data_IF_033488327195
#
_entry.id   IF_033488327195
#
_cell.length_a   1.000
_cell.length_b   1.000
_cell.length_c   1.000
_cell.angle_alpha   90.00
_cell.angle_beta   90.00
_cell.angle_gamma   90.00
#
_symmetry.space_group_name_H-M   'P 1'
#
loop_
_entity.id
_entity.type
_entity.pdbx_description
1 polymer ?
#
# COMPACT_ATOMS: atom_id res chain seq x y z
N UNK A 1 7.82 -24.44 -23.10
CA UNK A 1 8.56 -23.82 -22.15
C UNK A 1 7.91 -22.27 -21.84
N UNK A 2 6.97 -22.69 -20.99
CA UNK A 2 5.68 -21.59 -20.26
C UNK A 2 5.98 -21.76 -18.92
N UNK A 3 6.61 -21.00 -18.78
CA UNK A 3 7.05 -20.69 -16.84
C UNK A 3 7.05 -19.37 -16.92
N UNK A 4 6.49 -18.25 -16.60
CA UNK A 4 6.94 -16.86 -16.08
C UNK A 4 6.11 -16.19 -16.36
N UNK A 5 4.79 -16.40 -15.72
CA UNK A 5 3.89 -15.06 -16.12
C UNK A 5 3.06 -15.15 -14.81
N UNK A 6 2.95 -15.79 -13.61
CA UNK A 6 2.00 -15.87 -12.33
C UNK A 6 2.42 -15.33 -10.93
N UNK A 7 3.75 -14.76 -10.98
CA UNK A 7 4.26 -14.17 -9.25
C UNK A 7 4.17 -12.60 -9.30
N UNK A 8 3.36 -11.56 -9.91
CA UNK A 8 3.30 -10.34 -10.13
C UNK A 8 2.07 -9.62 -10.00
N UNK A 9 1.12 -10.40 -8.76
CA UNK A 9 0.19 -9.81 -9.19
C UNK A 9 -0.65 -9.87 -7.52
N UNK A 10 -0.16 -9.74 -6.44
CA UNK A 10 -0.28 -9.48 -5.18
C UNK A 10 1.27 -8.30 -4.45
N UNK A 11 0.21 -7.12 -3.78
CA UNK A 11 1.19 -6.58 -3.19
C UNK A 11 2.00 -7.52 -2.22
N UNK A 12 3.25 -7.45 -2.35
CA UNK A 12 3.67 -8.50 -0.61
C UNK A 12 3.94 -6.95 0.41
N UNK A 13 3.28 -7.73 1.77
CA UNK A 13 4.14 -6.86 2.74
C UNK A 13 4.85 -6.32 2.84
N UNK A 14 6.60 -7.08 2.63
CA UNK A 14 7.58 -6.41 2.29
C UNK A 14 7.54 -5.14 1.51
N UNK A 15 6.74 -4.88 0.45
CA UNK A 15 6.54 -4.41 -0.53
C UNK A 15 6.31 -2.90 -0.22
N UNK A 16 5.45 -2.60 0.86
CA UNK A 16 5.06 -1.57 1.48
C UNK A 16 6.48 -1.50 2.25
N UNK A 17 6.69 -1.99 3.46
CA UNK A 17 7.83 -2.09 4.25
C UNK A 17 9.18 -1.67 3.75
N UNK A 18 9.53 -2.19 2.20
CA UNK A 18 10.41 -1.23 1.65
C UNK A 18 10.19 -0.28 0.79
N UNK A 19 8.94 0.32 0.62
CA UNK A 19 8.40 1.94 0.05
C UNK A 19 8.65 2.65 1.04
N UNK A 20 8.16 2.38 2.62
CA UNK A 20 8.33 3.51 3.62
C UNK A 20 9.75 3.25 4.22
N UNK A 21 10.53 2.43 4.43
CA UNK A 21 11.78 2.37 4.83
C UNK A 21 12.79 3.20 3.91
N UNK A 22 13.07 3.21 2.33
CA UNK A 22 13.64 4.24 1.35
C UNK A 22 12.80 4.99 1.55
N UNK A 23 12.03 5.32 1.38
CA UNK A 23 11.28 7.03 1.33
C UNK A 23 11.57 7.79 2.66
N UNK A 24 11.64 6.85 3.91
CA UNK A 24 12.47 7.77 5.21
C UNK A 24 13.98 7.79 4.96
N UNK A 25 14.39 6.80 4.34
CA UNK A 25 16.34 7.22 3.60
C UNK A 25 16.42 7.97 3.10
N UNK A 26 15.63 7.85 1.71
CA UNK A 26 15.73 9.12 1.33
C UNK A 26 15.20 10.48 1.23
N UNK A 27 14.69 10.95 2.57
CA UNK A 27 14.18 12.46 2.86
C UNK A 27 15.73 12.57 4.08
N UNK A 28 15.92 11.73 4.45
CA UNK A 28 17.42 11.58 5.39
C UNK A 28 19.12 12.14 4.26
N UNK A 29 19.33 11.61 3.25
CA UNK A 29 20.46 11.23 2.54
C UNK A 29 19.59 10.61 1.03
N UNK A 30 20.15 11.93 0.27
CA UNK A 30 19.77 11.31 -1.52
C UNK A 30 20.54 10.48 -2.50
N UNK A 31 21.29 9.74 -1.51
CA UNK A 31 22.01 8.53 -2.24
C UNK A 31 20.67 7.11 -1.53
N UNK A 32 19.82 7.42 -1.32
CA UNK A 32 18.79 6.15 -1.44
C UNK A 32 17.98 6.85 -2.52
N UNK A 33 17.76 7.67 -3.18
CA UNK A 33 16.53 8.10 -3.59
C UNK A 33 16.38 7.13 -4.64
N UNK A 34 17.46 6.44 -5.31
CA UNK A 34 16.65 5.05 -6.71
C UNK A 34 16.65 4.00 -6.05
N UNK A 35 16.57 4.13 -4.93
CA UNK A 35 16.09 2.91 -4.23
C UNK A 35 14.78 3.26 -3.90
N UNK A 36 14.39 4.08 -3.07
CA UNK A 36 12.93 4.68 -3.32
C UNK A 36 12.18 5.01 -4.44
N UNK A 37 12.61 5.33 -5.51
CA UNK A 37 12.20 5.62 -6.83
C UNK A 37 11.36 3.83 -7.22
N UNK A 38 12.99 2.68 -7.11
CA UNK A 38 12.33 1.50 -7.68
C UNK A 38 11.12 1.17 -6.98
N UNK A 39 11.25 0.53 -5.66
CA UNK A 39 10.19 0.37 -4.15
C UNK A 39 8.73 0.94 -4.71
N UNK A 40 8.89 2.33 -4.93
CA UNK A 40 7.29 3.28 -5.01
C UNK A 40 7.26 2.70 -6.60
N UNK A 41 7.67 2.50 -7.61
CA UNK A 41 7.12 2.06 -8.91
C UNK A 41 7.07 0.96 -8.97
N UNK A 42 7.54 0.11 -8.18
CA UNK A 42 7.26 -1.30 -8.04
C UNK A 42 5.79 -0.86 -7.58
N UNK A 43 5.14 -0.84 -6.28
CA UNK A 43 4.21 -0.03 -5.88
C UNK A 43 2.77 0.26 -6.10
N UNK A 44 2.84 1.48 -7.18
CA UNK A 44 2.79 1.81 -8.15
C UNK A 44 1.99 0.96 -9.26
N UNK A 45 2.64 0.21 -9.90
CA UNK A 45 2.59 -0.58 -10.74
C UNK A 45 1.57 -1.88 -10.36
N UNK A 46 1.35 -2.39 -9.63
CA UNK A 46 0.93 -3.46 -8.57
C UNK A 46 -0.75 -2.87 -8.63
N UNK A 47 -0.50 -1.28 -7.83
CA UNK A 47 -2.05 -0.52 -7.23
C UNK A 47 -2.34 -0.18 -8.39
N UNK A 48 -1.22 0.09 -9.62
CA UNK A 48 -2.22 0.40 -11.18
C UNK A 48 -3.45 -0.73 -11.36
N UNK A 49 -2.51 -1.85 -11.28
CA UNK A 49 -3.60 -3.42 -11.88
C UNK A 49 -4.23 -3.55 -11.01
N UNK A 50 -4.10 -3.77 -10.00
CA UNK A 50 -5.40 -3.75 -8.91
C UNK A 50 -6.41 -2.95 -8.70
N UNK A 51 -6.36 -1.32 -8.88
CA UNK A 51 -7.46 -0.63 -9.47
C UNK A 51 -7.74 -1.12 -11.00
N UNK A 52 -7.69 -0.94 -11.86
CA UNK A 52 -7.98 -1.61 -12.80
C UNK A 52 -8.97 -2.41 -13.07
N UNK A 53 -8.27 -3.49 -12.20
CA UNK A 53 -9.61 -4.75 -12.14
C UNK A 53 -10.85 -4.90 -11.60
N UNK A 54 -10.17 -4.07 -10.17
CA UNK A 54 -11.67 -3.63 -9.46
C UNK A 54 -12.62 -2.67 -10.30
N UNK A 55 -12.31 -2.18 -11.11
CA UNK A 55 -13.03 -0.81 -12.04
C UNK A 55 -13.63 -1.91 -13.22
N UNK A 56 -12.82 -3.14 -13.72
CA UNK A 56 -13.23 -3.48 -14.69
C UNK A 56 -14.44 -4.73 -14.00
N UNK A 57 -14.31 -5.06 -12.71
CA UNK A 57 -14.70 -6.55 -12.81
C UNK A 57 -15.78 -5.79 -11.45
N UNK A 58 -15.45 -5.51 -10.57
CA UNK A 58 -16.05 -4.75 -8.66
C UNK A 58 -16.80 -3.72 -9.39
N UNK A 59 -16.12 -2.37 -9.50
CA UNK A 59 -17.92 -1.28 -9.36
C UNK A 59 -18.53 -1.91 -9.87
N UNK A 60 -19.15 -1.32 -8.63
CA UNK A 60 -20.93 -1.40 -9.02
C UNK A 60 -21.67 -0.53 -9.58
N UNK A 61 -21.33 0.75 -9.98
CA UNK A 61 -22.02 1.83 -10.06
C UNK A 61 -22.96 2.57 -9.78
N UNK A 62 -22.54 2.32 -8.72
CA UNK A 62 -24.33 3.01 -7.29
C UNK A 62 -23.68 4.59 -7.37
N UNK A 63 -25.13 4.62 -6.82
CA UNK A 63 -25.04 6.88 -6.83
C UNK A 63 -23.78 7.00 -5.69
N UNK A 64 -22.78 8.08 -6.00
CA UNK A 64 -21.86 8.13 -4.94
C UNK A 64 -22.35 8.90 -3.85
N UNK A 65 -23.47 8.82 -3.37
CA UNK A 65 -24.10 8.83 -2.05
C UNK A 65 -24.01 7.33 -1.13
N UNK A 66 -23.85 6.34 -1.88
CA UNK A 66 -23.47 5.39 -1.50
C UNK A 66 -22.35 4.92 -0.97
N UNK A 67 -22.24 4.22 0.36
CA UNK A 67 -20.64 3.50 0.77
C UNK A 67 -20.16 3.27 -0.86
N UNK A 68 -20.72 2.64 -1.34
CA UNK A 68 -20.03 1.23 -2.39
C UNK A 68 -19.73 2.98 -3.89
N UNK A 69 -20.78 3.15 -3.52
CA UNK A 69 -20.47 4.18 -4.93
C UNK A 69 -19.32 5.29 -5.03
N UNK A 70 -19.44 5.64 -3.33
CA UNK A 70 -17.75 6.53 -3.47
C UNK A 70 -16.64 5.56 -2.93
N UNK A 71 -16.75 4.29 -3.11
CA UNK A 71 -15.53 3.33 -2.74
C UNK A 71 -15.61 3.67 -4.33
N UNK A 72 -16.02 3.18 -5.21
CA UNK A 72 -15.94 3.16 -6.69
C UNK A 72 -15.03 4.35 -7.42
N UNK A 73 -15.74 5.78 -6.60
CA UNK A 73 -15.59 6.83 -7.43
C UNK A 73 -14.33 7.59 -6.61
N UNK A 74 -13.68 6.83 -5.57
CA UNK A 74 -12.48 6.98 -4.85
C UNK A 74 -11.36 6.18 -5.28
N UNK A 75 -11.98 5.24 -5.78
CA UNK A 75 -10.63 3.50 -6.70
C UNK A 75 -10.60 4.48 -7.92
N UNK A 76 -11.41 5.01 -8.88
CA UNK A 76 -11.44 5.66 -9.92
C UNK A 76 -10.38 7.05 -9.84
N UNK A 77 -10.71 7.91 -8.55
CA UNK A 77 -9.90 8.68 -8.38
C UNK A 77 -8.63 8.81 -8.48
N UNK A 78 -8.04 7.91 -7.65
CA UNK A 78 -6.76 7.50 -7.23
C UNK A 78 -6.25 6.81 -8.60
N UNK A 79 -6.71 5.79 -9.45
CA UNK A 79 -5.99 4.78 -10.28
C UNK A 79 -5.70 6.03 -11.69
N UNK A 80 -6.53 7.63 -11.23
CA UNK A 80 -6.18 8.34 -12.29
C UNK A 80 -4.76 9.60 -11.73
N UNK A 81 -4.69 9.33 -10.14
CA UNK A 81 -3.44 9.91 -9.59
C UNK A 81 -2.25 9.27 -9.98
N UNK A 82 -2.67 7.82 -9.52
CA UNK A 82 -1.18 7.17 -9.90
C UNK A 82 -1.08 6.80 -11.48
N UNK A 83 -1.80 6.97 -12.33
CA UNK A 83 -1.51 7.11 -13.82
C UNK A 83 -0.48 8.75 -14.12
N UNK A 84 -0.93 9.28 -13.74
CA UNK A 84 -0.49 10.99 -14.37
C UNK A 84 0.79 11.15 -12.95
N UNK A 85 0.72 10.38 -11.79
CA UNK A 85 1.78 11.21 -10.90
C UNK A 85 3.31 10.02 -11.32
N UNK A 86 4.64 10.90 -10.97
CA UNK A 86 5.81 9.67 -11.83
C UNK A 86 6.65 9.93 -10.07
N UNK A 87 6.53 10.97 -9.61
CA UNK A 87 7.11 11.63 -8.41
C UNK A 87 7.00 10.76 -7.36
N UNK A 88 7.94 10.14 -7.33
CA UNK A 88 7.96 9.02 -5.70
C UNK A 88 7.47 9.64 -4.50
N UNK A 89 7.58 10.70 -4.05
CA UNK A 89 7.88 11.78 -3.09
C UNK A 89 6.28 11.79 -2.83
N UNK A 90 5.20 11.90 -4.25
CA UNK A 90 3.90 12.26 -3.98
C UNK A 90 3.48 11.02 -4.55
N UNK A 91 3.60 10.06 -5.14
CA UNK A 91 3.27 8.82 -4.97
C UNK A 91 3.21 8.08 -3.73
N UNK A 92 4.41 8.51 -3.06
CA UNK A 92 4.03 7.67 -1.62
C UNK A 92 2.82 8.65 -0.60
N UNK A 93 2.93 9.47 -0.73
CA UNK A 93 1.74 10.79 0.16
C UNK A 93 0.10 9.97 -0.92
N UNK A 94 0.19 9.71 -2.29
CA UNK A 94 -1.16 9.08 -2.53
C UNK A 94 -1.48 8.12 -2.37
N UNK A 95 -0.56 6.88 -2.05
CA UNK A 95 -0.62 5.38 -1.96
C UNK A 95 -0.82 5.57 -0.27
N UNK A 96 -0.18 6.18 0.42
CA UNK A 96 -0.56 6.56 1.49
C UNK A 96 -1.98 6.77 1.94
N UNK A 97 -2.48 7.65 1.54
CA UNK A 97 -3.65 8.27 1.68
C UNK A 97 -4.63 7.28 1.59
N UNK A 98 -4.38 6.74 0.10
CA UNK A 98 -5.36 5.45 -0.36
C UNK A 98 -5.56 4.34 0.23
N UNK A 99 -4.24 3.98 0.85
CA UNK A 99 -4.38 2.37 2.14
C UNK A 99 -5.36 2.95 3.36
N UNK A 100 -4.96 4.11 3.67
CA UNK A 100 -5.60 4.82 4.97
C UNK A 100 -7.26 4.98 4.95
N UNK A 101 -7.89 5.57 3.43
CA UNK A 101 -9.08 5.90 2.88
C UNK A 101 -10.14 3.98 2.59
N UNK A 102 -8.84 3.55 1.75
CA UNK A 102 -9.73 2.32 1.31
C UNK A 102 -10.04 1.73 2.73
N UNK A 103 -8.60 1.09 3.59
CA UNK A 103 -8.54 0.68 4.34
C UNK A 103 -9.86 0.92 5.64
N UNK A 104 -10.10 1.54 5.98
CA UNK A 104 -10.94 2.30 6.69
C UNK A 104 -13.03 2.13 6.30
N UNK A 105 -12.94 2.44 4.74
CA UNK A 105 -13.91 2.42 4.15
C UNK A 105 -14.05 0.77 4.30
N UNK A 106 -13.52 -0.26 3.58
CA UNK A 106 -13.29 -1.69 3.60
C UNK A 106 -13.78 -1.93 5.13
N UNK A 107 -13.01 -2.00 6.00
CA UNK A 107 -13.62 -2.54 7.34
C UNK A 107 -14.85 -1.69 8.04
N UNK A 108 -15.17 -0.61 7.58
CA UNK A 108 -16.15 -0.12 8.36
C UNK A 108 -17.48 -0.56 6.93
N UNK A 109 -17.49 -0.67 5.89
CA UNK A 109 -18.35 -0.40 5.13
C UNK A 109 -18.78 -2.85 5.10
N UNK A 110 -18.09 -2.86 4.72
CA UNK A 110 -17.80 -4.57 4.09
C UNK A 110 -17.81 -5.45 4.92
N UNK A 111 -16.66 -4.70 5.96
CA UNK A 111 -16.11 -6.00 6.90
C UNK A 111 -14.59 -7.05 5.98
N UNK A 112 -14.42 -5.95 5.04
CA UNK A 112 -13.25 -6.68 4.05
C UNK A 112 -11.94 -5.82 4.54
N UNK A 113 -10.44 -6.74 4.51
CA UNK A 113 -9.29 -6.54 4.86
C UNK A 113 -8.84 -6.03 3.24
N UNK A 114 -8.44 -4.91 3.09
CA UNK A 114 -7.96 -4.13 2.13
C UNK A 114 -6.52 -4.86 1.38
N UNK A 115 -6.19 -5.34 0.36
CA UNK A 115 -4.72 -6.20 -0.22
C UNK A 115 -4.79 -7.62 0.12
N UNK A 116 -5.71 -8.38 1.05
CA UNK A 116 -5.46 -9.04 2.27
C UNK A 116 -4.21 -8.93 3.16
N UNK A 117 -4.36 -7.22 3.84
CA UNK A 117 -3.49 -7.25 5.42
C UNK A 117 -4.78 -6.60 6.26
N UNK A 118 -4.53 -6.95 7.57
CA UNK A 118 -5.24 -6.57 8.55
C UNK A 118 -4.40 -5.15 9.05
N UNK A 119 -5.56 -4.81 9.72
CA UNK A 119 -5.83 -3.45 10.54
C UNK A 119 -3.85 -3.43 11.31
N UNK A 120 -3.46 -4.19 12.18
CA UNK A 120 -2.09 -4.48 12.93
C UNK A 120 -1.09 -4.66 11.73
N UNK A 121 -1.40 -4.98 10.49
CA UNK A 121 -0.38 -5.00 9.26
C UNK A 121 0.15 -3.71 9.20
N UNK A 122 -1.16 -3.00 8.46
CA UNK A 122 -1.14 -1.32 8.21
C UNK A 122 -0.55 -0.52 9.16
N UNK A 123 -0.88 -0.63 10.57
CA UNK A 123 0.02 -0.17 12.03
C UNK A 123 1.08 -0.52 12.16
N UNK A 124 1.77 -1.88 11.41
CA UNK A 124 3.21 -1.83 11.62
C UNK A 124 4.28 -1.45 10.85
N UNK A 125 3.46 -0.64 9.67
CA UNK A 125 4.28 0.54 9.32
C UNK A 125 4.69 1.80 9.84
N UNK A 126 4.24 1.88 10.79
CA UNK A 126 4.48 2.90 11.81
C UNK A 126 5.94 2.99 12.58
N UNK A 127 6.23 1.50 12.62
CA UNK A 127 7.47 0.90 13.38
C UNK A 127 8.27 0.45 12.59
N UNK A 128 8.64 0.85 11.42
CA UNK A 128 9.48 0.62 10.49
C UNK A 128 11.02 1.64 11.13
N UNK A 129 12.10 1.11 11.41
CA UNK A 129 13.24 1.47 12.28
C UNK A 129 14.67 2.02 11.31
N UNK A 130 15.10 2.94 10.11
CA UNK A 130 16.14 2.85 9.07
C UNK A 130 17.59 3.14 9.95
N UNK A 131 17.46 3.11 11.18
CA UNK A 131 18.56 3.02 11.61
C UNK A 131 19.28 1.37 11.88
N UNK A 132 18.30 0.37 11.79
CA UNK A 132 18.29 -1.31 10.96
C UNK A 132 17.86 -1.45 9.87
N UNK A 133 18.69 -2.78 9.50
CA UNK A 133 19.09 -2.98 7.92
C UNK A 133 17.51 -3.09 7.47
N UNK A 134 17.26 -3.44 6.48
CA UNK A 134 15.75 -3.52 6.03
C UNK A 134 15.76 -4.79 5.58
N UNK A 135 16.47 -5.98 5.75
CA UNK A 135 16.25 -7.64 6.67
C UNK A 135 15.75 -7.42 7.88
N UNK A 136 16.18 -7.16 8.57
CA UNK A 136 15.29 -6.89 9.83
C UNK A 136 13.88 -6.26 10.02
N UNK A 137 13.59 -5.56 9.33
CA UNK A 137 12.27 -4.73 9.62
C UNK A 137 10.67 -5.76 9.76
N UNK A 138 10.85 -6.56 9.26
CA UNK A 138 9.57 -7.73 8.97
C UNK A 138 9.27 -8.10 10.77
N UNK A 139 10.88 -8.14 11.31
CA UNK A 139 10.78 -9.05 12.43
C UNK A 139 10.76 -7.52 13.65
N UNK A 140 11.68 -6.38 13.29
CA UNK A 140 11.20 -5.48 14.20
C UNK A 140 9.44 -5.09 14.20
N UNK A 141 9.15 -4.99 13.44
CA UNK A 141 7.56 -5.01 13.46
C UNK A 141 6.67 -5.48 14.06
N UNK A 142 7.02 -6.89 13.25
CA UNK A 142 6.51 -8.02 14.22
C UNK A 142 6.21 -8.09 16.03
N UNK A 143 7.95 -7.58 16.35
CA UNK A 143 8.47 -7.77 17.89
C UNK A 143 6.90 -6.41 18.77
N UNK A 144 7.65 -5.06 17.76
CA UNK A 144 6.25 -4.51 18.08
C UNK A 144 4.92 -4.23 18.46
N UNK A 145 4.16 -4.87 17.50
CA UNK A 145 2.88 -5.18 17.56
C UNK A 145 2.64 -6.41 18.29
N UNK A 146 3.88 -7.86 19.04
CA UNK A 146 3.68 -8.52 20.04
C UNK A 146 3.26 -7.57 21.21
N UNK A 147 4.23 -6.76 21.47
CA UNK A 147 4.42 -5.96 22.39
C UNK A 147 2.88 -5.29 22.60
N UNK A 148 2.93 -4.28 21.78
CA UNK A 148 1.26 -4.35 22.22
C UNK A 148 -0.22 -4.95 22.34
N UNK A 149 -0.68 -5.91 21.74
CA UNK A 149 -1.43 -6.87 21.72
C UNK A 149 -1.25 -7.77 22.67
N UNK A 150 -0.17 -8.40 22.57
CA UNK A 150 0.21 -9.33 24.16
C UNK A 150 -0.72 -9.18 25.36
N UNK A 151 -0.72 -7.91 25.40
CA UNK A 151 -0.96 -7.07 26.86
C UNK A 151 -2.78 -6.79 26.81
N UNK A 152 -3.51 -7.52 26.24
CA UNK A 152 -5.25 -7.72 26.27
C UNK A 152 -5.38 -8.96 26.73
#
# INVERSE_FOLDING_TARGET
MEEKESETRTIEYVDLVKMYYYGTLASQNPFYERHFDKATQKVKTILLKYTKDYIEHCATNQPIETPEGALDSYIESFNRDLENENNSKKLLQIINAFIMYVHERLRISLGEEFLGFSDEAFEGLNYIDTTRPLDEQEGIIHNKLLELYDDD
#
